data_IF_524896352800
#
_entry.id   IF_524896352800
#
_cell.length_a   1.000
_cell.length_b   1.000
_cell.length_c   1.000
_cell.angle_alpha   90.00
_cell.angle_beta   90.00
_cell.angle_gamma   90.00
#
_symmetry.space_group_name_H-M   'P 1'
#
loop_
_entity.id
_entity.type
_entity.pdbx_description
1 polymer ?
#
# COMPACT_ATOMS: atom_id res chain seq x y z
N UNK A 1 -14.86 -28.45 6.41
CA UNK A 1 -13.55 -28.99 5.45
C UNK A 1 -13.23 -27.91 4.70
N UNK A 2 -14.23 -28.37 3.48
CA UNK A 2 -14.26 -27.81 2.21
C UNK A 2 -14.35 -26.06 2.17
N UNK A 3 -14.74 -25.52 3.17
CA UNK A 3 -14.69 -24.15 3.66
C UNK A 3 -13.19 -23.54 3.81
N UNK A 4 -12.30 -24.30 4.77
CA UNK A 4 -11.10 -24.29 5.12
C UNK A 4 -10.03 -24.26 4.17
N UNK A 5 -9.86 -25.17 3.06
CA UNK A 5 -9.25 -25.44 1.75
C UNK A 5 -9.85 -24.11 0.94
N UNK A 6 -11.09 -23.63 0.58
CA UNK A 6 -11.22 -22.57 -0.06
C UNK A 6 -10.66 -21.44 0.51
N UNK A 7 -10.54 -20.82 1.78
CA UNK A 7 -9.87 -20.10 2.94
C UNK A 7 -8.37 -19.81 2.49
N UNK A 8 -7.75 -21.05 2.64
CA UNK A 8 -6.23 -21.17 2.20
C UNK A 8 -6.28 -20.99 1.03
N UNK A 9 -6.63 -21.34 -0.28
CA UNK A 9 -6.65 -21.08 -1.43
C UNK A 9 -6.67 -19.90 -1.51
N UNK A 10 -7.91 -19.26 -1.54
CA UNK A 10 -7.85 -17.27 -1.85
C UNK A 10 -6.89 -16.56 -0.86
N UNK A 11 -6.58 -16.78 0.77
CA UNK A 11 -5.23 -16.24 0.77
C UNK A 11 -3.85 -16.38 0.42
N UNK A 12 -3.75 -17.53 -0.04
CA UNK A 12 -2.42 -17.69 -0.84
C UNK A 12 -2.63 -17.28 -2.03
N UNK A 13 -3.40 -17.13 -2.76
CA UNK A 13 -4.00 -16.30 -4.48
C UNK A 13 -3.80 -14.71 -3.71
N UNK A 14 -4.24 -14.32 -2.70
CA UNK A 14 -4.07 -12.71 -2.82
C UNK A 14 -2.75 -12.44 -2.31
N UNK A 15 -2.30 -13.29 -0.98
CA UNK A 15 -0.85 -12.77 -1.00
C UNK A 15 0.65 -12.90 -2.29
N UNK A 16 -0.10 -14.02 -3.39
CA UNK A 16 0.58 -14.10 -4.19
C UNK A 16 0.51 -12.77 -5.09
N UNK A 17 -0.86 -12.68 -5.49
CA UNK A 17 -1.18 -11.52 -6.32
C UNK A 17 -0.39 -10.25 -5.91
N UNK A 18 -0.51 -9.84 -4.27
CA UNK A 18 0.00 -8.39 -3.52
C UNK A 18 1.59 -8.56 -3.84
N UNK A 19 2.40 -9.96 -3.58
CA UNK A 19 3.40 -10.27 -3.86
C UNK A 19 4.10 -10.15 -5.09
N UNK A 20 3.17 -10.17 -5.94
CA UNK A 20 3.72 -9.71 -7.64
C UNK A 20 3.60 -8.60 -8.27
N UNK A 21 2.56 -7.62 -7.59
CA UNK A 21 2.44 -6.52 -7.55
C UNK A 21 3.62 -5.98 -6.40
N UNK A 22 3.91 -5.77 -5.80
CA UNK A 22 4.71 -4.62 -4.82
C UNK A 22 5.94 -5.70 -4.28
N UNK A 23 6.17 -6.45 -4.80
CA UNK A 23 7.57 -7.41 -4.68
C UNK A 23 7.90 -7.57 -2.82
N UNK A 24 6.78 -7.30 -2.25
CA UNK A 24 6.90 -7.32 -0.90
C UNK A 24 5.51 -7.41 -0.01
N UNK A 25 5.39 -7.69 1.08
CA UNK A 25 4.22 -7.80 2.26
C UNK A 25 4.04 -6.66 2.68
N UNK A 26 4.83 -5.85 2.80
CA UNK A 26 4.59 -4.64 3.77
C UNK A 26 4.17 -3.58 3.05
N UNK A 27 2.79 -2.85 3.73
CA UNK A 27 2.29 -1.80 3.23
C UNK A 27 3.09 -0.63 3.11
N UNK A 28 3.99 -0.42 4.00
CA UNK A 28 4.71 0.53 3.11
C UNK A 28 5.27 0.47 2.35
N UNK A 29 5.76 -0.32 1.33
CA UNK A 29 6.46 -0.40 0.28
C UNK A 29 5.22 -0.45 -0.22
N UNK A 30 3.91 -0.90 -0.58
CA UNK A 30 2.82 -0.64 -1.37
C UNK A 30 2.41 0.61 -1.91
N UNK A 31 2.03 1.27 -0.30
CA UNK A 31 2.59 3.03 -0.03
C UNK A 31 3.57 3.88 -1.10
N UNK A 32 4.70 3.36 -1.11
CA UNK A 32 6.00 4.12 -1.80
C UNK A 32 5.66 3.70 -3.67
N UNK A 33 5.09 2.15 -4.04
CA UNK A 33 5.24 1.89 -5.13
C UNK A 33 3.66 2.82 -5.58
N UNK A 34 2.64 2.97 -5.31
CA UNK A 34 1.34 2.95 -5.83
C UNK A 34 1.03 4.92 -5.49
N UNK A 35 2.46 5.78 -4.70
CA UNK A 35 2.92 7.03 -4.36
C UNK A 35 3.72 7.43 -5.63
N UNK A 36 4.57 6.84 -6.29
CA UNK A 36 5.55 6.89 -7.29
C UNK A 36 4.64 6.62 -8.31
N UNK A 37 3.93 6.05 -8.76
CA UNK A 37 3.21 5.36 -9.98
C UNK A 37 2.04 6.49 -10.08
N UNK A 38 1.60 7.30 -9.33
CA UNK A 38 0.32 8.67 -9.24
C UNK A 38 1.30 9.86 -9.26
N UNK A 39 2.36 9.74 -8.86
CA UNK A 39 3.43 11.31 -8.68
C UNK A 39 3.93 11.29 -9.75
N UNK A 40 4.58 10.32 -10.52
CA UNK A 40 5.37 9.92 -11.80
C UNK A 40 6.37 10.24 -11.31
N UNK A 41 7.11 10.44 -9.51
CA UNK A 41 8.44 10.83 -8.70
C UNK A 41 8.88 9.39 -8.66
N UNK A 42 10.51 9.65 -8.57
CA UNK A 42 11.33 8.24 -8.40
C UNK A 42 11.17 8.12 -7.02
N UNK A 43 11.35 6.79 -6.90
CA UNK A 43 11.08 6.32 -5.42
C UNK A 43 11.90 6.70 -4.20
N UNK A 44 12.92 7.27 -4.22
CA UNK A 44 13.39 8.16 -3.47
C UNK A 44 12.51 9.19 -2.91
N UNK A 45 12.45 9.86 -3.70
CA UNK A 45 11.15 11.17 -3.68
C UNK A 45 9.92 10.71 -2.67
N UNK A 46 9.14 9.92 -3.66
CA UNK A 46 7.99 9.12 -2.93
C UNK A 46 8.07 8.63 -1.96
N UNK A 47 9.03 8.07 -1.55
CA UNK A 47 9.07 7.26 0.22
C UNK A 47 9.51 8.86 0.76
N UNK A 48 10.13 9.74 0.61
CA UNK A 48 10.29 11.31 1.39
C UNK A 48 8.69 11.54 1.82
N UNK A 49 8.11 11.63 0.43
CA UNK A 49 6.75 12.34 0.67
C UNK A 49 5.77 11.60 1.14
N UNK A 50 6.02 10.38 1.36
CA UNK A 50 4.89 9.76 2.05
C UNK A 50 5.21 9.34 3.81
N UNK A 51 6.48 9.39 3.83
CA UNK A 51 7.22 10.15 5.11
C UNK A 51 6.47 11.48 5.45
N UNK A 52 6.83 12.26 4.83
CA UNK A 52 6.21 13.55 5.18
C UNK A 52 5.24 13.71 5.53
N UNK A 53 4.05 13.20 4.43
CA UNK A 53 2.60 13.21 4.77
C UNK A 53 1.80 12.52 6.10
N UNK A 54 2.82 11.22 6.75
CA UNK A 54 2.88 10.88 7.78
C UNK A 54 2.89 11.70 8.82
N UNK A 55 4.31 12.38 8.98
CA UNK A 55 4.46 13.02 9.67
C UNK A 55 3.96 14.09 10.28
N UNK A 56 2.87 14.53 9.21
CA UNK A 56 2.54 15.55 9.08
C UNK A 56 0.76 15.47 10.07
N UNK A 57 0.88 13.82 9.71
CA UNK A 57 -0.34 13.82 10.90
C UNK A 57 -0.03 13.27 12.06
N UNK A 58 0.86 13.57 12.84
CA UNK A 58 1.96 12.80 14.04
C UNK A 58 2.50 11.68 13.75
N UNK A 59 2.99 10.95 12.82
CA UNK A 59 3.21 9.56 13.17
C UNK A 59 4.98 10.29 12.78
N UNK A 60 6.31 10.35 13.37
CA UNK A 60 7.22 10.52 13.62
C UNK A 60 7.79 9.08 13.34
N UNK A 61 7.79 7.49 13.64
CA UNK A 61 8.26 6.30 13.08
C UNK A 61 6.76 5.47 12.77
N UNK A 62 6.87 5.51 11.63
CA UNK A 62 5.15 5.01 10.96
C UNK A 62 5.65 3.87 11.46
N UNK A 63 4.22 2.88 11.77
CA UNK A 63 4.06 1.32 11.84
C UNK A 63 3.71 1.10 11.09
N UNK A 64 3.66 -0.51 10.36
CA UNK A 64 3.13 -1.17 9.52
C UNK A 64 1.12 -0.73 9.48
N UNK A 65 0.84 -0.59 10.56
CA UNK A 65 -0.76 -0.22 10.41
C UNK A 65 -1.10 1.73 9.97
N UNK A 66 -0.08 2.51 10.36
CA UNK A 66 0.02 3.57 9.40
C UNK A 66 0.32 3.55 8.41
N UNK A 67 1.17 3.16 7.23
CA UNK A 67 1.64 2.80 6.01
C UNK A 67 0.13 2.23 5.70
N UNK A 68 -0.47 0.96 6.49
CA UNK A 68 -1.50 0.78 5.67
C UNK A 68 -2.88 1.64 5.25
N UNK A 69 -2.99 2.43 6.68
CA UNK A 69 -4.22 3.92 6.77
C UNK A 69 -3.64 4.40 5.30
N UNK A 70 -2.50 4.97 5.43
CA UNK A 70 -1.96 5.72 4.25
C UNK A 70 -2.00 5.69 2.70
N UNK A 71 -2.11 4.02 2.58
CA UNK A 71 -1.83 3.54 1.50
C UNK A 71 -3.34 3.29 1.08
N UNK A 72 -4.45 3.27 2.05
CA UNK A 72 -5.69 3.34 1.74
C UNK A 72 -6.01 4.89 1.08
N UNK A 73 -5.57 5.23 1.96
CA UNK A 73 -5.98 7.17 1.69
C UNK A 73 -5.90 7.05 0.71
N UNK A 74 -4.20 7.18 -0.04
CA UNK A 74 -4.12 7.58 -1.58
C UNK A 74 -4.62 7.13 -2.33
N UNK A 75 -5.32 5.37 -2.29
CA UNK A 75 -5.74 4.58 -3.25
C UNK A 75 -7.41 4.81 -3.16
N UNK A 76 -7.92 5.37 -1.93
CA UNK A 76 -9.42 5.62 -2.57
C UNK A 76 -9.78 7.08 -2.91
N UNK A 77 -8.61 7.99 -2.43
CA UNK A 77 -8.45 9.19 -2.69
C UNK A 77 -8.27 9.32 -4.75
N UNK A 78 -7.36 8.43 -4.98
CA UNK A 78 -7.80 8.59 -6.45
C UNK A 78 -8.91 7.75 -7.05
N UNK A 79 -9.80 7.13 -6.06
CA UNK A 79 -10.82 6.05 -6.97
C UNK A 79 -11.84 7.15 -6.65
N UNK A 80 -11.70 8.48 -5.82
CA UNK A 80 -13.04 9.43 -6.13
C UNK A 80 -12.43 10.26 -6.96
N UNK A 81 -11.45 10.73 -7.47
CA UNK A 81 -10.95 11.60 -8.59
C UNK A 81 -10.72 10.95 -10.12
N UNK A 82 -11.76 9.82 -10.05
CA UNK A 82 -11.71 8.88 -11.36
C UNK A 82 -10.35 8.90 -12.30
N UNK A 83 -9.49 8.73 -11.85
CA UNK A 83 -8.48 8.24 -12.48
C UNK A 83 -8.22 6.51 -12.79
N UNK A 84 -8.68 5.97 -13.45
CA UNK A 84 -9.02 4.68 -13.99
C UNK A 84 -7.68 4.82 -14.95
#
# INVERSE_FOLDING_TARGET
MRWIVLFLVLMVAASGATFAGYGSLSPCRWLVVDTAAHTGLPESVASARARADMALHGDIDPTSVDCLQAWWRVRFASAQNGQL
#
